data_IF_108921028843
#
_entry.id   IF_108921028843
#
_cell.length_a   1.000
_cell.length_b   1.000
_cell.length_c   1.000
_cell.angle_alpha   90.00
_cell.angle_beta   90.00
_cell.angle_gamma   90.00
#
_symmetry.space_group_name_H-M   'P 1'
#
loop_
_entity.id
_entity.type
_entity.pdbx_description
1 polymer ?
#
# COMPACT_ATOMS: atom_id res chain seq x y z
N UNK A 1 7.52 -28.69 20.44
CA UNK A 1 6.42 -27.14 20.25
C UNK A 1 7.36 -26.39 20.58
N UNK A 2 8.51 -26.13 21.45
CA UNK A 2 9.62 -24.90 21.41
C UNK A 2 10.39 -24.40 20.05
N UNK A 3 10.67 -25.46 19.19
CA UNK A 3 11.20 -25.36 18.00
C UNK A 3 10.55 -24.42 17.23
N UNK A 4 9.26 -25.35 16.89
CA UNK A 4 8.42 -24.75 15.77
C UNK A 4 7.75 -23.31 16.43
N UNK A 5 7.65 -23.10 17.84
CA UNK A 5 7.39 -21.84 18.33
C UNK A 5 8.62 -20.69 17.86
N UNK A 6 10.25 -21.16 17.82
CA UNK A 6 11.24 -20.63 17.39
C UNK A 6 11.31 -20.35 16.04
N UNK A 7 11.08 -21.61 15.23
CA UNK A 7 11.11 -21.10 13.79
C UNK A 7 9.64 -20.51 13.26
N UNK A 8 8.79 -19.94 13.92
CA UNK A 8 7.38 -19.10 13.65
C UNK A 8 7.86 -17.88 13.63
N UNK A 9 9.02 -17.35 14.87
CA UNK A 9 9.40 -16.48 15.50
C UNK A 9 10.31 -15.65 14.16
N UNK A 10 11.17 -16.72 13.53
CA UNK A 10 11.93 -15.76 13.47
C UNK A 10 11.60 -16.12 11.82
N UNK A 11 10.84 -16.70 11.55
CA UNK A 11 10.09 -16.49 9.68
C UNK A 11 8.70 -15.55 9.67
N UNK A 12 8.54 -15.40 11.16
CA UNK A 12 7.32 -13.90 10.71
C UNK A 12 8.03 -12.49 10.50
N UNK A 13 9.05 -11.89 10.33
CA UNK A 13 9.47 -10.84 10.01
C UNK A 13 9.52 -10.84 8.36
N UNK A 14 9.63 -11.99 7.88
CA UNK A 14 9.64 -12.25 5.57
C UNK A 14 8.50 -11.58 5.26
N UNK A 15 7.25 -11.53 6.27
CA UNK A 15 6.19 -11.44 5.39
C UNK A 15 5.90 -9.32 5.28
N UNK A 16 7.05 -8.39 4.61
CA UNK A 16 7.31 -7.68 3.88
C UNK A 16 5.65 -7.26 2.74
N UNK A 17 4.15 -6.94 3.77
CA UNK A 17 3.43 -6.48 2.94
C UNK A 17 3.01 -5.08 2.74
N UNK A 18 2.53 -4.57 1.84
CA UNK A 18 2.53 -2.81 1.42
C UNK A 18 0.81 -3.48 0.86
N UNK A 19 0.43 -2.61 1.70
CA UNK A 19 -1.30 -2.52 1.31
C UNK A 19 -1.69 -1.31 1.35
N UNK A 20 -2.58 -1.08 0.04
CA UNK A 20 -2.99 0.00 0.01
C UNK A 20 -4.86 -0.05 -0.13
N UNK A 21 -5.25 0.88 0.83
CA UNK A 21 -6.82 0.63 1.04
C UNK A 21 -7.31 0.95 -0.20
N UNK A 22 -8.54 0.33 -0.59
CA UNK A 22 -9.08 0.38 -1.73
C UNK A 22 -10.26 1.10 -1.32
N UNK A 23 -11.45 0.55 -0.39
CA UNK A 23 -12.20 0.23 -0.08
C UNK A 23 -12.80 0.71 1.80
N UNK A 24 -13.53 1.75 2.02
CA UNK A 24 -14.15 1.59 3.46
C UNK A 24 -15.49 1.25 3.68
N UNK A 25 -15.78 0.73 5.28
CA UNK A 25 -17.38 0.53 4.82
C UNK A 25 -17.05 0.68 6.85
N UNK A 26 -18.52 1.52 7.29
CA UNK A 26 -18.83 1.24 8.46
C UNK A 26 -19.09 0.14 9.05
N UNK A 27 -18.67 -0.08 10.72
CA UNK A 27 -19.06 -1.52 10.96
C UNK A 27 -19.93 -1.51 12.33
N UNK A 28 -20.79 -1.64 12.40
CA UNK A 28 -21.58 -1.31 14.17
C UNK A 28 -21.05 -2.48 14.63
N UNK A 29 -21.66 -2.61 16.10
CA UNK A 29 -21.17 -3.23 17.26
C UNK A 29 -21.07 -4.20 17.43
N UNK A 30 -21.84 -5.06 16.25
CA UNK A 30 -22.15 -6.20 15.75
C UNK A 30 -21.33 -7.04 14.99
N UNK A 31 -20.59 -6.43 14.57
CA UNK A 31 -19.64 -6.99 13.42
C UNK A 31 -20.11 -6.81 11.74
N UNK A 32 -21.70 -6.39 11.53
CA UNK A 32 -22.38 -6.03 10.57
C UNK A 32 -22.14 -4.62 9.87
N UNK A 33 -21.50 -4.98 8.41
CA UNK A 33 -21.33 -3.69 7.89
C UNK A 33 -22.11 -3.12 7.32
N UNK A 34 -21.95 -1.49 7.67
CA UNK A 34 -23.28 -0.84 7.46
C UNK A 34 -23.04 0.59 6.69
N UNK A 35 -24.25 1.56 5.95
CA UNK A 35 -24.19 2.61 4.97
C UNK A 35 -23.18 2.08 3.61
N UNK A 36 -23.30 3.43 3.07
CA UNK A 36 -22.44 3.28 1.70
C UNK A 36 -21.07 3.05 1.65
N UNK A 37 -20.26 2.40 0.80
CA UNK A 37 -19.34 2.18 0.87
C UNK A 37 -18.25 4.32 0.71
N UNK A 38 -17.08 4.07 1.14
CA UNK A 38 -16.32 4.88 1.04
C UNK A 38 -14.94 4.31 0.37
N UNK A 39 -14.54 5.79 -0.65
CA UNK A 39 -13.25 5.77 -0.84
C UNK A 39 -12.17 6.22 -0.67
N UNK A 40 -10.76 5.97 -1.54
CA UNK A 40 -9.83 6.86 -1.28
C UNK A 40 -10.19 8.54 -1.83
N UNK A 41 -9.07 9.19 -1.78
CA UNK A 41 -9.30 10.44 -2.82
C UNK A 41 -8.77 10.17 -4.03
N UNK A 42 -9.26 10.67 -5.69
CA UNK A 42 -8.42 9.56 -6.54
C UNK A 42 -8.38 8.78 -6.63
N UNK A 43 -9.61 7.64 -6.33
CA UNK A 43 -9.75 6.26 -6.35
C UNK A 43 -9.99 6.11 -8.25
N UNK A 44 -9.01 5.08 -8.33
CA UNK A 44 -8.81 4.32 -10.04
C UNK A 44 -9.66 3.18 -9.76
N UNK A 45 -10.83 2.89 -10.22
CA UNK A 45 -11.37 1.46 -9.87
C UNK A 45 -10.42 -0.09 -10.57
N UNK A 46 -10.40 -0.92 -10.16
CA UNK A 46 -9.63 -2.29 -11.30
C UNK A 46 -10.34 -2.19 -12.65
N UNK A 47 -11.74 -1.94 -12.79
CA UNK A 47 -12.67 -2.49 -14.19
C UNK A 47 -12.30 -1.04 -15.09
N UNK A 48 -11.62 0.08 -14.44
CA UNK A 48 -11.45 1.36 -15.02
C UNK A 48 -10.56 0.92 -16.56
N UNK A 49 -10.11 1.12 -17.18
CA UNK A 49 -9.57 1.13 -18.89
C UNK A 49 -8.15 1.61 -18.49
N UNK A 50 -8.16 2.44 -17.85
CA UNK A 50 -6.71 3.23 -17.29
C UNK A 50 -6.28 2.90 -16.09
N UNK A 51 -6.88 1.63 -15.48
CA UNK A 51 -6.22 1.17 -14.40
C UNK A 51 -4.69 0.43 -14.46
N UNK A 52 -3.84 1.04 -13.75
CA UNK A 52 -2.47 0.30 -14.33
C UNK A 52 -1.78 0.27 -13.36
N UNK A 53 -2.00 -0.58 -12.07
CA UNK A 53 -1.66 -1.25 -11.18
C UNK A 53 -0.78 -0.40 -10.15
N UNK A 54 -0.42 1.27 -10.64
CA UNK A 54 0.33 2.27 -10.14
C UNK A 54 -0.78 3.53 -9.56
N UNK A 55 -1.86 3.52 -10.35
CA UNK A 55 -2.52 4.48 -9.76
C UNK A 55 -3.07 4.78 -8.40
N UNK A 56 -2.84 3.68 -7.80
CA UNK A 56 -3.15 4.05 -6.05
C UNK A 56 -1.61 3.73 -5.59
N UNK A 57 -0.60 3.43 -6.29
CA UNK A 57 0.72 3.08 -5.43
C UNK A 57 1.62 4.88 -5.51
N UNK A 58 1.96 5.10 -3.88
CA UNK A 58 2.52 5.80 -3.70
C UNK A 58 4.08 5.64 -3.51
N UNK A 59 5.17 5.91 -3.74
CA UNK A 59 6.30 5.43 -3.11
C UNK A 59 7.29 6.67 -2.73
N UNK A 60 8.00 6.58 -1.81
CA UNK A 60 8.52 7.39 -0.98
C UNK A 60 10.18 6.93 -0.53
N UNK A 61 11.10 7.64 -0.53
CA UNK A 61 11.71 8.91 -1.67
C UNK A 61 10.68 8.57 -3.08
N UNK A 62 10.39 8.92 -4.04
CA UNK A 62 10.28 8.74 -5.52
C UNK A 62 11.57 8.73 -6.16
N UNK A 63 11.53 7.91 -7.37
CA UNK A 63 12.47 7.36 -7.73
C UNK A 63 13.57 8.50 -8.64
N UNK A 64 12.60 9.69 -8.26
CA UNK A 64 13.60 10.95 -9.33
C UNK A 64 14.23 11.93 -8.10
N UNK A 65 13.65 11.84 -6.55
CA UNK A 65 14.47 12.36 -5.33
C UNK A 65 16.10 11.61 -5.63
N UNK A 66 17.04 13.03 -6.00
CA UNK A 66 17.91 13.22 -5.68
C UNK A 66 18.51 13.46 -4.44
N UNK A 67 19.97 13.89 -4.07
CA UNK A 67 20.61 14.13 -3.03
C UNK A 67 21.29 16.00 -3.55
N UNK A 68 21.76 16.44 -2.68
CA UNK A 68 22.64 17.63 -3.35
C UNK A 68 24.11 17.57 -4.14
N UNK A 69 23.92 15.98 -3.84
CA UNK A 69 25.71 15.51 -5.03
C UNK A 69 24.69 15.39 -6.09
N UNK A 70 23.34 15.09 -6.48
CA UNK A 70 23.18 14.28 -7.78
C UNK A 70 22.84 12.62 -7.36
N UNK A 71 23.02 12.27 -6.96
CA UNK A 71 22.52 10.91 -6.31
C UNK A 71 21.53 10.34 -5.99
N UNK A 72 21.00 9.25 -6.16
CA UNK A 72 19.53 8.91 -6.01
C UNK A 72 19.57 8.70 -4.54
N UNK A 73 18.14 9.65 -4.33
CA UNK A 73 17.75 9.33 -2.54
C UNK A 73 17.34 8.21 -1.94
N UNK A 74 17.47 7.79 -1.06
CA UNK A 74 17.42 6.56 -0.28
C UNK A 74 16.92 6.68 0.88
N UNK A 75 16.63 7.81 1.44
CA UNK A 75 16.11 8.60 2.89
C UNK A 75 15.10 9.52 2.41
N UNK A 76 13.85 9.16 2.82
CA UNK A 76 12.51 10.36 3.54
C UNK A 76 13.24 11.18 4.05
N UNK A 77 12.76 13.22 3.18
CA UNK A 77 13.16 14.02 4.21
C UNK A 77 11.45 14.84 4.24
N UNK A 78 11.66 16.30 4.56
CA UNK A 78 10.59 16.61 4.81
C UNK A 78 9.48 17.43 2.92
N UNK A 79 10.14 17.08 2.22
CA UNK A 79 9.57 17.17 0.57
C UNK A 79 9.11 16.36 0.72
N UNK A 80 8.86 15.03 0.89
CA UNK A 80 8.27 13.91 0.72
C UNK A 80 7.25 13.92 1.50
N UNK A 81 5.96 14.11 0.70
CA UNK A 81 4.92 14.16 0.97
C UNK A 81 4.18 12.63 1.18
N UNK A 82 3.66 11.99 2.66
CA UNK A 82 3.09 10.99 2.80
C UNK A 82 2.03 10.66 1.36
N UNK A 83 1.14 12.00 1.27
CA UNK A 83 -0.11 11.31 0.00
C UNK A 83 0.44 11.88 -1.32
N UNK A 84 -0.07 10.92 -1.77
CA UNK A 84 -0.08 10.84 -3.54
C UNK A 84 -0.65 12.21 -3.85
N UNK A 85 0.18 12.15 -4.60
CA UNK A 85 -0.22 13.77 -5.95
C UNK A 85 -1.42 13.88 -5.63
N UNK A 86 -2.34 12.60 -6.73
CA UNK A 86 -3.85 12.71 -6.82
C UNK A 86 -4.55 12.95 -5.90
N UNK A 87 -4.38 12.40 -4.39
CA UNK A 87 -4.58 12.88 -3.36
C UNK A 87 -4.67 13.67 -2.14
N UNK A 88 -4.16 14.55 -2.74
CA UNK A 88 -3.82 16.02 -2.32
C UNK A 88 -4.37 17.23 -2.20
N UNK A 89 -5.80 16.81 -3.05
CA UNK A 89 -7.16 17.72 -3.23
C UNK A 89 -8.13 16.71 -2.96
N UNK A 90 -9.28 17.31 -2.82
CA UNK A 90 -10.67 16.35 -2.68
C UNK A 90 -11.41 15.98 -4.11
N UNK A 91 -10.95 15.49 -4.62
CA UNK A 91 -11.31 14.96 -6.22
C UNK A 91 -12.43 13.67 -5.82
N UNK A 92 -13.27 13.70 -4.83
CA UNK A 92 -13.82 12.58 -4.80
C UNK A 92 -15.14 12.59 -6.02
N UNK A 93 -15.59 11.67 -6.80
CA UNK A 93 -16.77 11.21 -7.66
C UNK A 93 -17.82 10.89 -7.03
N UNK A 94 -19.03 11.45 -7.68
CA UNK A 94 -20.47 10.74 -7.34
C UNK A 94 -20.26 8.67 -7.45
N UNK A 95 -19.35 8.29 -7.94
CA UNK A 95 -19.46 6.98 -7.98
C UNK A 95 -18.25 6.57 -6.84
N UNK A 96 -17.30 6.86 -6.69
CA UNK A 96 -16.41 6.79 -5.44
C UNK A 96 -16.41 8.03 -4.35
N UNK A 97 -17.30 7.64 -3.66
CA UNK A 97 -17.46 9.13 -2.79
C UNK A 97 -16.82 8.73 -1.23
N UNK A 98 -16.59 10.11 -0.52
CA UNK A 98 -15.66 9.84 0.66
C UNK A 98 -16.58 9.33 1.84
N UNK A 99 -15.97 8.29 2.25
CA UNK A 99 -16.81 7.85 3.21
C UNK A 99 -17.77 8.83 4.26
N UNK A 100 -18.91 8.38 4.78
CA UNK A 100 -19.63 9.15 5.50
C UNK A 100 -19.63 8.21 7.05
N UNK A 101 -19.04 8.51 8.11
CA UNK A 101 -19.00 8.15 9.07
C UNK A 101 -19.35 9.01 10.61
N UNK A 102 -20.12 8.61 11.84
CA UNK A 102 -19.96 9.54 13.40
C UNK A 102 -19.20 9.29 14.04
N UNK A 103 -18.81 10.02 14.45
CA UNK A 103 -17.64 9.95 16.05
C UNK A 103 -18.18 8.87 16.63
N UNK A 104 -17.17 8.05 16.81
CA UNK A 104 -17.40 6.63 17.61
C UNK A 104 -17.65 5.51 16.68
N UNK A 105 -17.80 5.31 15.18
CA UNK A 105 -18.18 4.63 14.41
C UNK A 105 -16.92 3.57 14.20
N UNK A 106 -17.22 2.38 14.05
CA UNK A 106 -15.70 1.48 13.51
C UNK A 106 -16.03 1.26 12.00
N UNK A 107 -15.06 1.37 11.40
CA UNK A 107 -14.72 1.23 10.04
C UNK A 107 -13.83 0.12 9.57
N UNK A 108 -14.41 -0.75 8.80
CA UNK A 108 -13.73 -2.17 7.84
C UNK A 108 -12.74 -1.25 6.46
N UNK A 109 -11.33 -1.33 6.53
CA UNK A 109 -11.08 -1.18 5.40
C UNK A 109 -10.85 -2.38 4.69
N UNK A 110 -10.71 -2.95 3.44
CA UNK A 110 -10.55 -3.39 2.56
C UNK A 110 -9.54 -3.12 1.51
N UNK A 111 -8.52 -4.50 1.68
CA UNK A 111 -7.51 -4.16 0.93
C UNK A 111 -7.55 -5.52 -0.67
N UNK A 112 -7.76 -4.75 -1.81
CA UNK A 112 -7.99 -5.90 -2.89
C UNK A 112 -6.62 -6.19 -3.10
N UNK A 113 -5.48 -5.78 -2.62
CA UNK A 113 -4.39 -6.47 -3.29
C UNK A 113 -3.25 -6.78 -2.20
N UNK A 114 -2.43 -8.01 -2.01
CA UNK A 114 -1.65 -8.32 -1.21
C UNK A 114 -0.44 -8.02 -2.40
N UNK A 115 0.11 -6.78 -2.10
CA UNK A 115 1.45 -6.16 -2.70
C UNK A 115 2.36 -7.57 -2.76
N UNK A 116 2.89 -7.76 -3.74
CA UNK A 116 4.07 -8.35 -3.64
C UNK A 116 5.07 -7.80 -3.62
N UNK A 117 5.68 -7.32 -2.60
CA UNK A 117 6.77 -6.40 -3.00
C UNK A 117 8.56 -7.19 -3.39
N UNK A 118 8.49 -8.20 -3.81
CA UNK A 118 9.97 -8.82 -4.34
C UNK A 118 9.71 -8.87 -5.73
N UNK A 119 10.00 -8.01 -6.46
CA UNK A 119 11.16 -8.06 -7.85
C UNK A 119 12.52 -7.71 -7.67
N UNK A 120 13.16 -9.33 -7.03
CA UNK A 120 14.46 -9.19 -6.74
C UNK A 120 15.44 -9.06 -7.83
N UNK A 121 14.83 -8.54 -9.03
CA UNK A 121 15.40 -8.35 -10.33
C UNK A 121 15.60 -7.46 -10.52
N UNK A 122 14.14 -6.20 -10.10
CA UNK A 122 13.85 -5.16 -11.26
C UNK A 122 13.30 -3.98 -10.52
N UNK A 123 14.22 -3.61 -9.72
CA UNK A 123 14.11 -2.57 -8.84
C UNK A 123 15.24 -1.62 -9.90
N UNK A 124 14.27 -0.20 -10.26
CA UNK A 124 14.86 0.27 -10.93
C UNK A 124 16.09 1.27 -10.11
N UNK A 125 17.48 1.14 -9.86
CA UNK A 125 18.00 1.80 -9.05
C UNK A 125 18.96 1.03 -8.26
N UNK A 126 19.06 0.11 -8.40
CA UNK A 126 19.67 -1.05 -7.40
C UNK A 126 21.14 -1.27 -8.18
N UNK A 127 22.41 -1.25 -7.38
CA UNK A 127 23.70 -1.43 -7.71
C UNK A 127 23.76 -2.69 -8.11
N UNK A 128 25.00 -2.83 -9.41
CA UNK A 128 24.63 -3.67 -9.91
C UNK A 128 25.40 -4.95 -9.40
N UNK A 129 25.01 -5.87 -8.86
CA UNK A 129 25.81 -7.28 -8.01
C UNK A 129 25.50 -7.28 -6.39
N UNK A 130 24.39 -6.32 -5.93
CA UNK A 130 23.65 -6.56 -4.56
C UNK A 130 22.73 -7.92 -4.80
N UNK A 131 22.65 -8.98 -4.63
CA UNK A 131 22.01 -10.15 -4.33
C UNK A 131 20.82 -10.14 -2.92
N UNK A 132 19.82 -9.28 -3.25
CA UNK A 132 18.71 -9.64 -2.47
C UNK A 132 18.51 -11.49 -2.15
N UNK A 133 18.80 -11.76 -0.80
CA UNK A 133 18.39 -13.55 -0.98
C UNK A 133 16.56 -13.34 -0.84
N UNK A 134 15.89 -13.89 -1.38
CA UNK A 134 14.45 -13.93 -1.95
C UNK A 134 14.22 -15.66 -2.00
N UNK A 135 13.79 -16.01 -1.13
CA UNK A 135 12.85 -17.86 -0.99
C UNK A 135 11.73 -17.84 -1.93
N UNK A 136 11.48 -18.57 -2.80
CA UNK A 136 9.65 -18.72 -3.43
C UNK A 136 8.88 -19.23 -2.56
N UNK A 137 7.88 -19.22 -2.87
CA UNK A 137 7.14 -19.92 -3.05
C UNK A 137 5.56 -19.48 -3.26
N UNK A 138 5.10 -19.81 -4.05
CA UNK A 138 4.37 -21.12 -4.73
C UNK A 138 2.95 -20.89 -3.34
N UNK A 139 1.42 -20.68 -3.95
CA UNK A 139 0.28 -20.66 -3.29
C UNK A 139 -0.08 -21.80 -3.13
N UNK A 140 -0.21 -22.70 -1.92
CA UNK A 140 -1.62 -23.64 -1.64
C UNK A 140 -2.46 -23.15 -0.96
#
# INVERSE_FOLDING_TARGET
MLVALLAFAILSPLAAAHSWVEEYQVISDNGTFTGPRGYSRGYVSRTDPTYNGFSLMWMLPSLEARNSDGTVRNRIDDTDLVCHPAQRTSNYTTTFPKLKVSPGDYVAMKYLENGHVSLPWNITGKPYGETARVATAMAG
#
